data_IF_174733806585
#
_entry.id   IF_174733806585
#
_cell.length_a   1.000
_cell.length_b   1.000
_cell.length_c   1.000
_cell.angle_alpha   90.00
_cell.angle_beta   90.00
_cell.angle_gamma   90.00
#
_symmetry.space_group_name_H-M   'P 1'
#
loop_
_entity.id
_entity.type
_entity.pdbx_description
1 polymer ?
#
# COMPACT_ATOMS: atom_id res chain seq x y z
N UNK A 1 -21.28 23.21 20.13
CA UNK A 1 -21.80 22.78 19.08
C UNK A 1 -21.00 21.47 19.25
N UNK A 2 -21.63 20.40 18.99
CA UNK A 2 -20.92 18.81 18.52
C UNK A 2 -19.73 18.93 17.85
N UNK A 3 -18.96 18.25 17.63
CA UNK A 3 -17.44 18.50 16.41
C UNK A 3 -18.37 17.52 15.69
N UNK A 4 -18.21 17.15 14.42
CA UNK A 4 -18.89 16.52 13.57
C UNK A 4 -17.99 15.43 13.49
N UNK A 5 -16.90 15.01 13.64
CA UNK A 5 -15.98 13.96 14.19
C UNK A 5 -15.30 13.92 15.32
N UNK A 6 -14.74 13.27 16.04
CA UNK A 6 -14.00 12.78 17.30
C UNK A 6 -12.55 12.66 17.20
N UNK A 7 -12.28 12.58 15.89
CA UNK A 7 -10.78 12.42 15.01
C UNK A 7 -10.79 12.65 13.76
N UNK A 8 -9.99 13.60 13.37
CA UNK A 8 -9.51 13.77 11.72
C UNK A 8 -8.10 13.23 11.60
N UNK A 9 -7.92 12.68 10.65
CA UNK A 9 -6.90 11.51 10.04
C UNK A 9 -6.01 12.38 8.65
N UNK A 10 -4.75 12.70 8.94
CA UNK A 10 -4.47 13.40 7.60
C UNK A 10 -3.85 12.94 6.95
N UNK A 11 -4.29 12.45 5.47
CA UNK A 11 -3.48 11.01 4.56
C UNK A 11 -4.20 9.60 4.74
N UNK A 12 -4.21 9.24 3.69
CA UNK A 12 -5.21 7.91 3.54
C UNK A 12 -3.96 6.94 3.32
N UNK A 13 -2.73 6.97 3.18
CA UNK A 13 -1.76 6.25 3.43
C UNK A 13 -1.47 5.08 4.33
N UNK A 14 -0.23 4.79 4.75
CA UNK A 14 0.04 3.17 5.21
C UNK A 14 -0.34 3.78 7.10
N UNK A 15 -0.04 4.82 7.39
CA UNK A 15 -0.30 5.36 8.42
C UNK A 15 -1.77 5.81 8.83
N UNK A 16 -2.09 6.51 8.04
CA UNK A 16 -3.22 7.42 8.17
C UNK A 16 -4.50 5.77 7.94
N UNK A 17 -4.73 4.79 6.97
CA UNK A 17 -5.77 4.13 7.26
C UNK A 17 -5.66 3.42 8.34
N UNK A 18 -4.41 2.56 8.43
CA UNK A 18 -4.19 1.83 9.68
C UNK A 18 -5.08 2.14 11.07
N UNK A 19 -4.45 3.76 11.21
CA UNK A 19 -4.91 4.58 12.26
C UNK A 19 -6.42 4.80 11.96
N UNK A 20 -7.08 4.94 11.53
CA UNK A 20 -8.58 5.13 10.79
C UNK A 20 -9.49 4.24 11.34
N UNK A 21 -8.96 2.83 10.89
CA UNK A 21 -10.00 1.35 11.13
C UNK A 21 -9.57 1.02 12.64
N UNK A 22 -8.37 1.42 13.10
CA UNK A 22 -8.26 1.06 14.21
C UNK A 22 -9.24 1.83 15.66
N UNK A 23 -8.85 2.98 14.98
CA UNK A 23 -9.97 4.33 15.91
C UNK A 23 -11.30 4.11 15.44
N UNK A 24 -11.56 3.64 14.60
CA UNK A 24 -12.98 3.27 13.86
C UNK A 24 -13.52 1.86 14.83
N UNK A 25 -12.86 0.65 15.09
CA UNK A 25 -13.32 -0.43 15.81
C UNK A 25 -12.93 0.22 17.26
N UNK A 26 -12.52 0.82 17.96
CA UNK A 26 -13.01 1.44 19.04
C UNK A 26 -14.10 2.09 19.51
N UNK A 27 -14.83 2.80 18.49
CA UNK A 27 -16.05 3.04 18.25
C UNK A 27 -15.99 5.12 18.03
N UNK A 28 -14.91 5.83 17.28
CA UNK A 28 -14.88 6.89 17.41
C UNK A 28 -15.05 7.13 15.91
N UNK A 29 -16.11 8.46 16.14
CA UNK A 29 -16.44 9.11 14.20
C UNK A 29 -15.12 9.27 14.04
N UNK A 30 -14.60 8.86 12.80
CA UNK A 30 -13.52 8.95 12.11
C UNK A 30 -13.63 9.64 10.95
N UNK A 31 -12.80 10.90 10.31
CA UNK A 31 -12.63 11.51 9.21
C UNK A 31 -11.30 11.41 8.15
N UNK A 32 -11.17 10.86 7.37
CA UNK A 32 -9.83 10.74 6.49
C UNK A 32 -9.68 12.08 5.54
N UNK A 33 -8.74 12.88 5.65
CA UNK A 33 -8.90 13.76 4.62
C UNK A 33 -7.59 13.43 3.27
N UNK A 34 -7.80 13.20 2.17
CA UNK A 34 -6.84 12.45 1.55
C UNK A 34 -6.37 14.08 0.28
N UNK A 35 -5.53 14.40 0.05
CA UNK A 35 -5.08 15.43 -1.59
C UNK A 35 -5.40 15.14 -2.92
N UNK A 36 -5.34 14.01 -2.95
CA UNK A 36 -5.58 12.97 -4.16
C UNK A 36 -6.83 12.59 -4.44
N UNK A 37 -7.38 11.93 -5.64
CA UNK A 37 -8.14 11.85 -6.36
C UNK A 37 -8.28 10.40 -5.12
N UNK A 38 -9.80 9.66 -5.11
CA UNK A 38 -10.46 8.42 -5.00
C UNK A 38 -10.59 8.21 -6.46
N UNK A 39 -9.62 6.79 -6.79
CA UNK A 39 -9.15 6.58 -7.69
C UNK A 39 -9.44 5.24 -8.24
N UNK A 40 -10.51 5.06 -9.54
CA UNK A 40 -11.35 3.79 -10.06
C UNK A 40 -10.72 2.72 -10.60
N UNK A 41 -10.98 1.91 -10.99
CA UNK A 41 -9.96 0.98 -12.04
C UNK A 41 -9.75 1.68 -13.96
N UNK A 42 -11.18 2.07 -13.77
CA UNK A 42 -10.62 3.03 -14.92
C UNK A 42 -9.50 3.51 -15.41
N UNK A 43 -9.49 4.64 -13.98
CA UNK A 43 -8.62 5.51 -13.58
C UNK A 43 -7.40 4.85 -13.65
N UNK A 44 -7.07 4.36 -12.98
CA UNK A 44 -5.61 2.72 -13.15
C UNK A 44 -5.66 2.68 -14.25
N UNK A 45 -6.16 1.97 -15.37
CA UNK A 45 -5.61 1.74 -16.83
C UNK A 45 -5.77 2.61 -17.53
N UNK A 46 -6.05 3.73 -17.26
CA UNK A 46 -5.51 5.24 -17.92
C UNK A 46 -3.81 5.56 -17.52
N UNK A 47 -3.77 5.38 -16.18
CA UNK A 47 -2.14 5.58 -15.58
C UNK A 47 -1.50 4.54 -16.52
N UNK A 48 -1.82 3.55 -16.48
CA UNK A 48 -0.95 2.47 -17.02
C UNK A 48 -0.42 2.98 -18.44
N UNK A 49 -1.59 3.30 -19.39
CA UNK A 49 -1.61 3.54 -20.43
C UNK A 49 -0.72 5.10 -20.88
N UNK A 50 -0.75 5.88 -19.90
CA UNK A 50 -0.67 7.33 -20.28
C UNK A 50 -0.14 7.91 -19.29
N UNK A 51 1.55 8.60 -19.72
CA UNK A 51 2.06 9.46 -18.32
C UNK A 51 1.25 10.49 -17.92
N UNK A 52 0.61 11.29 -18.78
CA UNK A 52 -0.43 11.97 -18.50
C UNK A 52 -1.46 11.84 -17.29
N UNK A 53 -1.71 10.60 -17.69
CA UNK A 53 -3.01 10.10 -16.19
C UNK A 53 -2.28 9.50 -15.19
N UNK A 54 -0.94 9.50 -15.48
CA UNK A 54 0.45 8.42 -14.73
C UNK A 54 0.71 9.43 -13.10
N UNK A 55 0.73 10.68 -13.86
CA UNK A 55 1.50 11.80 -13.32
C UNK A 55 0.73 12.70 -12.53
N UNK A 56 1.40 13.00 -10.69
CA UNK A 56 0.43 13.89 -10.01
C UNK A 56 1.26 15.42 -10.17
N UNK A 57 0.72 16.55 -10.75
CA UNK A 57 1.41 17.89 -10.82
C UNK A 57 0.43 18.68 -11.19
N UNK A 58 0.10 19.16 -10.11
CA UNK A 58 -1.81 19.84 -9.96
C UNK A 58 -1.36 21.27 -10.77
N UNK A 59 -0.36 21.93 -10.51
CA UNK A 59 -0.19 22.76 -11.17
C UNK A 59 -0.25 22.73 -12.58
N UNK A 60 -0.02 21.47 -13.10
CA UNK A 60 0.19 21.44 -15.14
C UNK A 60 -1.88 20.93 -15.00
N UNK A 61 -2.50 20.80 -13.84
CA UNK A 61 -3.40 19.49 -14.19
C UNK A 61 -3.68 18.64 -14.67
N UNK A 62 -2.74 17.97 -14.22
CA UNK A 62 -1.83 16.42 -13.83
C UNK A 62 -2.74 15.88 -12.42
N UNK A 63 -3.18 14.83 -12.84
CA UNK A 63 -3.78 14.46 -11.11
C UNK A 63 -4.28 13.08 -10.94
N UNK A 64 -2.76 12.20 -11.76
CA UNK A 64 -2.79 10.78 -11.37
C UNK A 64 -1.62 10.45 -10.40
N UNK A 65 -1.88 9.12 -9.60
CA UNK A 65 -1.30 9.12 -8.82
C UNK A 65 -0.20 8.88 -8.20
N UNK A 66 0.52 8.99 -9.19
CA UNK A 66 2.59 8.92 -8.90
C UNK A 66 3.08 10.58 -8.78
N UNK A 67 3.37 11.12 -7.97
CA UNK A 67 4.10 12.08 -7.69
C UNK A 67 5.84 11.74 -7.68
N UNK A 68 6.49 13.01 -7.97
CA UNK A 68 7.90 13.06 -8.25
C UNK A 68 8.48 14.18 -7.57
N UNK A 69 9.38 14.02 -6.43
CA UNK A 69 10.17 15.46 -5.84
C UNK A 69 11.48 15.16 -6.34
N UNK A 70 12.10 16.05 -7.06
CA UNK A 70 13.76 15.88 -7.12
C UNK A 70 14.62 16.92 -6.49
N UNK A 71 15.53 16.43 -5.59
CA UNK A 71 16.23 17.58 -4.64
C UNK A 71 17.45 17.12 -5.17
N UNK A 72 18.41 17.92 -5.06
CA UNK A 72 20.24 18.14 -5.44
C UNK A 72 20.60 16.86 -5.59
N UNK A 73 20.72 15.63 -4.46
CA UNK A 73 20.95 14.42 -4.74
C UNK A 73 20.38 13.35 -4.24
N UNK A 74 19.02 13.57 -4.32
CA UNK A 74 17.95 12.37 -4.75
C UNK A 74 16.64 12.70 -4.83
N UNK A 75 16.04 11.77 -6.24
CA UNK A 75 14.61 11.81 -6.54
C UNK A 75 13.83 11.08 -5.52
N UNK A 76 12.57 11.07 -4.97
CA UNK A 76 11.44 10.56 -4.51
C UNK A 76 10.26 10.43 -5.34
N UNK A 77 9.70 9.18 -4.89
CA UNK A 77 8.80 9.06 -6.40
C UNK A 77 7.63 8.44 -5.11
N UNK A 78 6.47 9.11 -5.00
CA UNK A 78 5.50 8.37 -4.39
C UNK A 78 4.00 8.80 -4.79
N UNK A 79 3.01 7.67 -3.77
CA UNK A 79 1.78 7.60 -4.10
C UNK A 79 1.38 9.00 -3.98
N UNK A 80 -0.31 9.00 -4.49
CA UNK A 80 -1.12 10.72 -4.21
C UNK A 80 -2.17 9.98 -4.72
N UNK A 81 -3.49 10.23 -3.65
CA UNK A 81 -4.80 9.05 -3.74
C UNK A 81 -5.60 8.38 -2.80
N UNK A 82 -6.20 8.01 -2.28
CA UNK A 82 -6.75 7.44 -1.72
C UNK A 82 -6.22 5.87 -2.05
N UNK A 83 -5.49 6.03 -0.51
CA UNK A 83 -4.82 4.88 -0.27
C UNK A 83 -3.02 4.83 -0.60
N UNK A 84 -3.05 6.42 -0.51
CA UNK A 84 -1.01 6.57 -0.68
C UNK A 84 -0.29 5.94 -1.58
N UNK A 85 1.21 5.71 -0.80
CA UNK A 85 1.61 4.73 -1.30
C UNK A 85 1.54 3.59 -1.97
N UNK A 86 0.14 3.02 -1.60
CA UNK A 86 0.23 1.61 -1.80
C UNK A 86 -0.63 1.63 -3.14
N UNK A 87 -1.08 2.65 -3.66
CA UNK A 87 -1.49 3.24 -5.24
C UNK A 87 -0.39 2.26 -6.56
N UNK A 88 0.93 3.02 -5.72
CA UNK A 88 1.95 2.65 -6.82
C UNK A 88 3.28 2.05 -6.40
N UNK A 89 3.25 1.26 -5.10
CA UNK A 89 4.14 0.36 -4.93
C UNK A 89 4.01 -0.93 -5.78
N UNK A 90 5.29 -1.62 -6.09
CA UNK A 90 5.31 -2.79 -6.68
C UNK A 90 4.96 -4.28 -6.29
N UNK A 91 4.26 -3.96 -5.09
CA UNK A 91 3.61 -4.91 -4.10
C UNK A 91 4.67 -6.22 -3.26
N UNK A 92 5.40 -5.41 -3.25
CA UNK A 92 7.11 -6.10 -2.55
C UNK A 92 6.97 -5.71 -0.75
N UNK A 93 6.24 -7.08 0.08
CA UNK A 93 6.31 -7.19 1.22
C UNK A 93 7.30 -7.48 2.40
N UNK A 94 8.62 -7.29 2.15
CA UNK A 94 9.36 -8.07 2.87
C UNK A 94 9.61 -7.11 4.40
N UNK A 95 9.58 -8.31 5.39
CA UNK A 95 10.26 -7.79 6.70
C UNK A 95 11.60 -7.43 6.98
N UNK A 96 11.77 -6.19 8.00
CA UNK A 96 13.13 -5.76 8.18
C UNK A 96 14.03 -6.95 8.65
N UNK A 97 15.35 -6.67 7.99
CA UNK A 97 16.61 -7.70 8.80
C UNK A 97 17.11 -7.24 9.76
N UNK A 98 17.90 -8.54 10.36
CA UNK A 98 17.90 -7.86 12.25
C UNK A 98 18.83 -7.10 12.34
N UNK A 99 19.21 -6.33 11.31
CA UNK A 99 20.22 -4.68 11.17
C UNK A 99 19.49 -3.80 11.53
N UNK A 100 18.42 -3.79 11.30
CA UNK A 100 17.02 -3.12 10.93
C UNK A 100 17.32 -2.28 12.68
N UNK A 101 16.79 -3.67 13.34
CA UNK A 101 16.11 -3.52 14.89
C UNK A 101 17.27 -2.57 15.83
N UNK A 102 18.36 -3.10 15.17
CA UNK A 102 19.75 -2.72 15.89
C UNK A 102 20.59 -0.98 15.26
N UNK A 103 19.50 -0.46 14.69
CA UNK A 103 20.09 0.85 13.89
C UNK A 103 20.03 1.87 15.19
N UNK A 104 20.89 2.46 15.42
CA UNK A 104 20.67 3.69 16.45
C UNK A 104 20.44 4.15 16.42
N UNK A 105 19.55 4.74 16.02
CA UNK A 105 18.59 6.20 15.63
C UNK A 105 17.00 5.20 17.38
N UNK A 106 16.78 3.93 16.98
CA UNK A 106 16.03 3.56 17.56
C UNK A 106 16.04 2.33 18.76
N UNK A 107 17.45 1.87 18.67
CA UNK A 107 17.40 0.78 19.42
C UNK A 107 17.43 0.49 21.14
N UNK A 108 17.80 1.98 21.34
CA UNK A 108 18.17 2.37 23.01
C UNK A 108 16.83 2.73 23.42
N UNK A 109 15.88 2.75 22.55
CA UNK A 109 14.22 3.14 23.01
C UNK A 109 13.32 1.87 23.54
N UNK A 110 13.77 0.71 22.97
CA UNK A 110 13.35 -0.67 23.53
C UNK A 110 14.41 -1.35 23.44
N UNK A 111 14.37 -2.70 24.43
CA UNK A 111 15.53 -3.89 24.35
C UNK A 111 15.10 -4.69 23.35
N UNK A 112 14.48 -5.12 22.80
CA UNK A 112 14.01 -6.45 21.70
C UNK A 112 12.88 -5.31 20.62
N UNK A 113 13.04 -4.73 19.78
CA UNK A 113 12.35 -4.39 18.96
C UNK A 113 11.44 -5.03 17.79
N UNK A 114 12.58 -6.50 17.48
CA UNK A 114 12.12 -7.71 16.92
C UNK A 114 10.79 -8.39 17.75
N UNK A 115 11.20 -8.66 19.10
CA UNK A 115 9.92 -9.79 19.99
C UNK A 115 8.44 -8.50 19.97
N UNK A 116 8.77 -7.26 20.05
CA UNK A 116 7.64 -6.13 20.14
C UNK A 116 6.88 -5.86 18.69
N UNK A 117 7.51 -5.68 17.57
CA UNK A 117 7.30 -5.81 16.37
C UNK A 117 6.10 -6.64 15.63
N UNK A 118 6.85 -7.93 15.77
CA UNK A 118 6.64 -9.51 15.55
C UNK A 118 4.97 -9.20 15.18
N UNK A 119 4.25 -9.12 16.30
CA UNK A 119 2.50 -9.45 16.34
C UNK A 119 2.16 -8.23 15.46
N UNK A 120 2.73 -7.29 15.19
CA UNK A 120 2.39 -5.72 14.23
C UNK A 120 2.81 -6.41 12.75
N UNK A 121 3.96 -7.45 12.46
CA UNK A 121 4.30 -7.32 11.19
C UNK A 121 3.10 -8.84 10.46
N UNK A 122 2.95 -9.76 12.01
CA UNK A 122 2.22 -11.04 11.32
C UNK A 122 0.71 -10.60 11.02
N UNK A 123 -0.02 -8.95 11.68
CA UNK A 123 -1.23 -8.53 11.60
C UNK A 123 -1.53 -7.37 10.30
N UNK A 124 -0.20 -7.16 10.10
CA UNK A 124 -0.06 -6.16 8.68
C UNK A 124 0.00 -7.47 7.46
N UNK A 125 0.64 -8.61 7.49
CA UNK A 125 0.81 -9.52 6.38
C UNK A 125 -0.64 -10.26 6.23
N UNK A 126 -1.00 -10.49 7.10
CA UNK A 126 -2.96 -10.57 7.37
C UNK A 126 -3.80 -10.05 6.03
N UNK A 127 -3.48 -8.59 7.06
CA UNK A 127 -4.91 -7.31 6.17
C UNK A 127 -4.00 -7.40 5.10
N UNK A 128 -2.57 -6.61 4.74
CA UNK A 128 -2.23 -6.52 3.44
C UNK A 128 -2.14 -7.85 2.34
N UNK A 129 -2.79 -8.81 2.81
CA UNK A 129 -2.77 -10.40 2.08
C UNK A 129 -1.59 -10.72 1.21
N UNK A 130 -0.55 -10.47 2.18
CA UNK A 130 1.08 -11.07 2.07
C UNK A 130 1.39 -12.72 1.35
N UNK A 131 1.34 -12.86 0.14
CA UNK A 131 1.59 -14.27 -0.62
C UNK A 131 3.24 -14.35 -1.15
N UNK A 132 3.72 -15.37 -1.29
CA UNK A 132 4.74 -15.53 -1.61
C UNK A 132 4.21 -15.55 -3.63
N UNK A 133 5.03 -15.03 -4.43
CA UNK A 133 4.63 -15.37 -5.67
C UNK A 133 5.17 -16.80 -6.54
N UNK A 134 4.06 -17.18 -6.75
CA UNK A 134 4.05 -18.51 -6.94
C UNK A 134 4.72 -18.67 -8.94
N UNK A 135 4.82 -17.37 -9.49
CA UNK A 135 5.34 -17.46 -10.77
C UNK A 135 7.05 -17.43 -10.77
N UNK A 136 7.33 -18.20 -11.21
CA UNK A 136 8.91 -18.60 -11.42
C UNK A 136 9.35 -18.33 -13.49
N UNK A 137 9.76 -17.36 -13.66
CA UNK A 137 10.54 -16.80 -14.99
C UNK A 137 11.54 -17.39 -15.06
N UNK A 138 12.36 -17.04 -16.73
CA UNK A 138 13.13 -17.39 -16.62
C UNK A 138 14.64 -16.40 -16.28
N UNK A 139 14.09 -15.47 -16.11
CA UNK A 139 15.15 -14.37 -15.11
C UNK A 139 15.32 -14.63 -13.69
N UNK A 140 14.37 -15.72 -12.59
CA UNK A 140 14.36 -15.94 -11.34
C UNK A 140 15.32 -17.73 -11.54
N UNK A 141 15.36 -18.10 -12.93
CA UNK A 141 15.91 -19.55 -12.84
C UNK A 141 17.55 -18.78 -13.21
N UNK A 142 17.93 -17.20 -13.69
CA UNK A 142 19.45 -17.13 -14.21
C UNK A 142 19.63 -16.27 -12.74
N UNK A 143 18.86 -15.51 -11.84
CA UNK A 143 19.17 -15.78 -10.62
C UNK A 143 19.96 -16.30 -9.24
N UNK A 144 18.64 -17.60 -9.75
CA UNK A 144 19.39 -18.73 -9.03
C UNK A 144 20.64 -19.19 -9.01
N UNK A 145 20.67 -19.53 -10.14
CA UNK A 145 22.04 -19.77 -11.36
C UNK A 145 23.20 -18.88 -10.21
N UNK A 146 22.99 -17.56 -10.70
CA UNK A 146 23.88 -16.10 -10.06
C UNK A 146 24.18 -16.55 -8.28
N UNK A 147 23.33 -17.15 -8.04
CA UNK A 147 23.30 -16.99 -6.29
C UNK A 147 24.45 -17.84 -6.17
N UNK A 148 23.99 -19.12 -6.63
CA UNK A 148 24.69 -20.43 -6.00
C UNK A 148 26.35 -20.06 -6.79
N UNK A 149 26.34 -19.75 -7.95
CA UNK A 149 28.02 -19.55 -8.15
C UNK A 149 28.47 -18.14 -7.27
N UNK A 150 27.82 -17.57 -6.74
CA UNK A 150 28.53 -16.34 -5.54
C UNK A 150 28.49 -16.97 -4.24
N UNK A 151 28.35 -18.14 -4.15
CA UNK A 151 27.85 -19.30 -2.95
C UNK A 151 26.96 -18.38 -2.12
N UNK A 152 25.62 -17.63 -2.77
CA UNK A 152 24.64 -17.36 -1.88
C UNK A 152 23.52 -17.97 -2.24
N UNK A 153 23.43 -19.01 -2.70
CA UNK A 153 21.98 -19.84 -2.53
C UNK A 153 21.18 -20.09 -1.89
N UNK A 154 21.50 -20.19 -0.82
CA UNK A 154 20.74 -19.58 0.68
C UNK A 154 19.86 -18.42 0.89
N UNK A 155 20.28 -17.24 0.03
CA UNK A 155 19.82 -15.86 -0.20
C UNK A 155 19.22 -15.97 -1.37
N UNK A 156 18.48 -16.39 -2.01
CA UNK A 156 17.65 -16.85 -3.38
C UNK A 156 16.36 -17.48 -2.36
N UNK A 157 15.44 -16.82 -2.83
CA UNK A 157 13.77 -17.37 -2.97
C UNK A 157 12.85 -16.07 -3.46
N UNK A 158 11.64 -16.69 -3.88
CA UNK A 158 10.80 -16.34 -4.58
C UNK A 158 9.98 -14.78 -3.34
N UNK A 159 10.20 -13.80 -3.61
CA UNK A 159 9.42 -12.40 -2.68
C UNK A 159 7.93 -12.92 -2.23
N UNK A 160 7.96 -12.44 -1.11
CA UNK A 160 6.35 -12.00 -0.45
C UNK A 160 5.91 -10.34 -0.95
N UNK A 161 4.54 -10.96 -1.64
CA UNK A 161 3.98 -9.64 -2.30
C UNK A 161 2.74 -9.59 -1.93
N UNK A 162 1.83 -8.54 -1.57
CA UNK A 162 0.89 -7.93 -1.61
C UNK A 162 -0.45 -8.27 -2.52
N UNK A 163 -0.31 -9.06 -3.02
CA UNK A 163 -1.10 -9.69 -4.56
C UNK A 163 -2.05 -10.61 -4.22
N UNK A 164 -3.18 -10.55 -4.85
CA UNK A 164 -4.14 -11.84 -4.82
C UNK A 164 -3.34 -12.58 -6.39
N UNK A 165 -2.79 -13.82 -6.20
CA UNK A 165 -2.80 -14.78 -7.24
C UNK A 165 -3.76 -15.69 -7.99
N UNK A 166 -4.95 -15.43 -7.41
CA UNK A 166 -5.98 -16.44 -7.83
C UNK A 166 -6.39 -16.49 -8.99
N UNK A 167 -7.50 -16.80 -9.17
CA UNK A 167 -8.23 -16.90 -10.68
C UNK A 167 -8.37 -15.25 -11.19
N UNK A 168 -8.05 -15.38 -12.61
CA UNK A 168 -8.25 -13.68 -12.81
C UNK A 168 -9.70 -13.74 -13.55
N UNK A 169 -10.56 -14.43 -13.80
CA UNK A 169 -12.26 -14.31 -14.38
C UNK A 169 -12.95 -14.55 -13.11
N UNK A 170 -12.69 -14.74 -12.23
CA UNK A 170 -13.26 -15.17 -11.24
C UNK A 170 -13.38 -13.91 -9.99
N UNK A 171 -14.50 -13.48 -9.65
CA UNK A 171 -14.39 -12.29 -8.58
C UNK A 171 -14.57 -12.71 -7.04
N UNK A 172 -14.01 -13.23 -6.32
CA UNK A 172 -13.84 -13.14 -4.65
C UNK A 172 -13.78 -12.12 -4.12
N UNK A 173 -14.29 -12.15 -2.63
CA UNK A 173 -13.34 -11.79 -1.63
C UNK A 173 -12.09 -12.78 -1.15
N UNK A 174 -10.76 -12.52 -1.40
CA UNK A 174 -9.81 -13.66 -0.53
C UNK A 174 -9.36 -13.31 0.47
N UNK A 175 -9.51 -12.21 1.89
CA UNK A 175 -8.62 -12.21 2.70
C UNK A 175 -9.87 -12.11 3.93
N UNK A 176 -11.12 -11.50 3.88
CA UNK A 176 -12.07 -11.25 4.83
C UNK A 176 -13.41 -11.38 5.10
N UNK A 177 -13.72 -13.15 4.38
CA UNK A 177 -14.43 -13.28 4.31
C UNK A 177 -16.06 -12.99 4.19
N UNK A 178 -16.07 -12.68 3.19
CA UNK A 178 -17.36 -12.03 2.33
C UNK A 178 -16.99 -10.32 3.38
N UNK A 179 -16.17 -9.42 4.34
CA UNK A 179 -16.21 -8.38 4.35
C UNK A 179 -15.48 -7.38 3.84
N UNK A 180 -14.56 -7.90 2.60
CA UNK A 180 -13.86 -7.35 1.59
C UNK A 180 -14.64 -7.07 0.40
N UNK A 181 -13.63 -6.13 -0.40
CA UNK A 181 -14.17 -5.83 -1.58
C UNK A 181 -14.04 -7.17 -2.66
N UNK A 182 -15.01 -7.63 -3.46
CA UNK A 182 -14.90 -8.55 -4.45
C UNK A 182 -13.96 -8.29 -5.61
N UNK A 183 -12.81 -9.58 -5.67
CA UNK A 183 -11.42 -8.87 -6.66
C UNK A 183 -10.97 -9.82 -7.46
N UNK A 184 -10.40 -9.60 -9.19
CA UNK A 184 -10.23 -11.23 -9.48
C UNK A 184 -8.59 -11.50 -8.89
N UNK A 185 -8.34 -12.27 -9.82
CA UNK A 185 -6.73 -12.99 -9.23
C UNK A 185 -5.97 -11.56 -10.58
N UNK A 186 -4.09 -12.15 -10.14
CA UNK A 186 -3.40 -11.02 -10.74
C UNK A 186 -3.30 -11.70 -12.61
N UNK A 187 -3.63 -10.72 -13.21
CA UNK A 187 -3.55 -11.51 -14.63
C UNK A 187 -2.01 -10.97 -15.15
N UNK A 188 -0.73 -10.82 -14.36
CA UNK A 188 0.69 -11.05 -14.52
C UNK A 188 0.84 -9.78 -15.51
N UNK A 189 -0.28 -8.27 -15.83
CA UNK A 189 0.32 -7.20 -16.46
C UNK A 189 1.42 -6.52 -16.47
N UNK A 190 2.25 -6.62 -15.70
CA UNK A 190 2.95 -5.81 -15.12
C UNK A 190 2.88 -4.36 -14.49
N UNK A 191 1.74 -4.21 -14.62
CA UNK A 191 1.38 -2.53 -14.66
C UNK A 191 1.30 -2.47 -12.45
N UNK A 192 1.76 -2.80 -11.62
CA UNK A 192 1.66 -2.48 -10.92
C UNK A 192 2.27 -1.24 -10.19
N UNK A 193 2.93 -0.75 -10.60
CA UNK A 193 3.64 0.80 -10.07
C UNK A 193 2.48 2.01 -10.84
N UNK A 194 2.02 1.35 -11.73
CA UNK A 194 1.11 2.47 -12.51
C UNK A 194 -0.62 2.02 -11.83
N UNK A 195 -0.54 1.37 -10.60
CA UNK A 195 -1.73 1.17 -9.75
C UNK A 195 -2.38 -0.23 -10.78
N UNK A 196 -3.37 -0.98 -9.72
CA UNK A 196 -3.63 -2.11 -10.40
C UNK A 196 -4.71 -2.25 -10.78
N UNK A 197 -5.35 -1.52 -12.14
CA UNK A 197 -6.61 -1.83 -12.84
C UNK A 197 -7.71 -3.21 -12.48
N UNK A 198 -6.87 -4.36 -12.16
CA UNK A 198 -7.65 -5.82 -11.88
C UNK A 198 -8.27 -5.51 -10.59
N UNK A 199 -7.56 -4.94 -9.85
CA UNK A 199 -7.89 -5.27 -8.44
C UNK A 199 -7.10 -5.88 -7.98
N UNK A 200 -6.10 -6.94 -8.03
CA UNK A 200 -5.57 -7.66 -7.67
C UNK A 200 -4.00 -7.40 -6.60
N UNK A 201 -3.94 -6.24 -6.64
CA UNK A 201 -3.00 -5.53 -6.06
C UNK A 201 -3.42 -5.20 -4.62
N UNK A 202 -2.81 -5.76 -3.06
CA UNK A 202 -3.34 -5.08 -2.31
C UNK A 202 -3.07 -3.99 -1.90
N UNK A 203 -3.79 -2.64 -2.55
CA UNK A 203 -4.00 -1.31 -2.22
C UNK A 203 -4.64 -1.26 -0.94
N UNK A 204 -4.42 -0.15 -0.09
CA UNK A 204 -4.97 0.23 1.18
C UNK A 204 -7.08 0.66 1.04
N UNK A 205 -7.07 0.76 -0.10
CA UNK A 205 -8.62 1.05 -0.44
C UNK A 205 -9.34 -0.55 -0.30
N UNK A 206 -8.71 -1.09 -0.41
CA UNK A 206 -9.22 -2.76 -1.12
C UNK A 206 -8.82 -3.82 0.51
N UNK A 207 -8.48 -3.01 1.42
CA UNK A 207 -7.86 -2.96 2.98
C UNK A 207 -8.62 -2.57 3.84
N UNK A 208 -7.70 -1.99 4.78
CA UNK A 208 -8.29 -1.01 5.49
C UNK A 208 -8.98 0.09 6.08
N UNK A 209 -8.91 0.70 4.33
CA UNK A 209 -9.22 1.83 4.16
C UNK A 209 -11.18 0.94 3.74
N UNK A 210 -11.01 0.29 2.95
CA UNK A 210 -12.65 -0.58 2.43
C UNK A 210 -13.31 -0.82 3.89
N UNK A 211 -12.64 -1.80 5.10
CA UNK A 211 -12.99 -2.00 6.18
C UNK A 211 -13.26 -0.77 7.23
N UNK A 212 -12.78 -0.11 7.06
CA UNK A 212 -12.94 1.36 7.85
C UNK A 212 -14.19 2.20 7.25
N UNK A 213 -14.33 2.72 6.34
CA UNK A 213 -15.66 2.89 5.42
C UNK A 213 -16.66 1.98 5.67
N UNK A 214 -16.77 0.81 5.89
CA UNK A 214 -17.77 -0.25 6.24
C UNK A 214 -18.20 0.29 8.06
N UNK A 215 -17.40 0.87 8.86
CA UNK A 215 -17.43 0.98 10.00
C UNK A 215 -17.97 2.52 10.24
N UNK A 216 -18.56 3.31 9.15
CA UNK A 216 -18.76 4.43 9.15
C UNK A 216 -17.76 5.66 8.68
N UNK A 217 -16.18 5.43 8.49
CA UNK A 217 -15.20 6.15 8.52
C UNK A 217 -15.61 7.02 6.82
N UNK A 218 -15.35 8.33 6.93
CA UNK A 218 -15.45 9.05 6.11
C UNK A 218 -13.92 9.49 5.12
N UNK A 219 -13.77 8.93 4.15
CA UNK A 219 -12.45 9.53 3.70
C UNK A 219 -13.44 10.65 2.33
N UNK A 220 -12.81 11.63 2.88
CA UNK A 220 -12.70 13.04 2.27
C UNK A 220 -11.67 13.24 0.55
N UNK A 221 -11.53 12.55 -0.20
CA UNK A 221 -10.38 12.94 -1.59
C UNK A 221 -10.37 13.99 -2.32
N UNK A 222 -9.54 14.93 -2.47
CA UNK A 222 -9.91 15.96 -3.10
C UNK A 222 -9.20 17.29 -2.21
N UNK A 223 -9.21 17.20 -0.43
CA UNK A 223 -9.11 17.65 0.48
C UNK A 223 -7.41 17.99 0.87
N UNK A 224 -7.04 19.17 0.57
CA UNK A 224 -5.63 19.32 0.81
C UNK A 224 -5.52 19.88 2.23
N UNK A 225 -4.96 19.75 3.26
CA UNK A 225 -5.10 20.29 4.73
C UNK A 225 -3.49 21.08 4.37
N UNK A 226 -3.55 22.47 4.59
CA UNK A 226 -2.71 23.67 4.07
C UNK A 226 -1.83 23.72 5.92
N UNK A 227 -3.12 23.32 7.03
CA UNK A 227 -2.44 24.37 8.17
C UNK A 227 -3.83 23.67 9.02
N UNK A 228 -3.38 23.67 10.27
CA UNK A 228 -3.82 23.57 11.76
C UNK A 228 -3.86 25.02 12.61
N UNK A 229 -4.84 24.85 13.31
CA UNK A 229 -5.23 26.36 13.56
C UNK A 229 -5.72 25.70 15.27
N UNK A 230 -5.28 26.26 16.11
CA UNK A 230 -5.55 26.51 17.68
C UNK A 230 -7.38 27.40 18.02
#
# INVERSE_FOLDING_TARGET
MSADFDVIVIGSGFGGSVSALRLAEKGYRVAVLEQGRDLTSADLQRAGNSVRHLLWAPALGLRGPLAQKVFANVGVVHGVGVGGGSLVYAAVLLEPKASFYQAPAWRDLHSDWQRELAPHYQRARQMLGANVNPYVGLQDDWLQQTAAQLGRADSYGPVTQGIYFGAPDAAVDPFFAGKGPLRKGCSRCGNCISGCAQGAKNSLDKNYLHLARQLGVQVISEARVSHLSR
#
